data_IF_603653887887
#
_entry.id   IF_603653887887
#
_cell.length_a   1.000
_cell.length_b   1.000
_cell.length_c   1.000
_cell.angle_alpha   90.00
_cell.angle_beta   90.00
_cell.angle_gamma   90.00
#
_symmetry.space_group_name_H-M   'P 1'
#
loop_
_entity.id
_entity.type
_entity.pdbx_description
1 polymer ?
#
# COMPACT_ATOMS: atom_id res chain seq x y z
N UNK A 1 -26.07 -17.28 9.62
CA UNK A 1 -26.89 -18.40 9.98
C UNK A 1 -25.81 -18.82 11.34
N UNK A 2 -26.26 -17.88 12.41
CA UNK A 2 -25.51 -18.96 13.28
C UNK A 2 -25.61 -20.19 13.74
N UNK A 3 -24.46 -21.28 13.46
CA UNK A 3 -24.66 -22.49 13.86
C UNK A 3 -24.15 -22.59 15.16
N UNK A 4 -25.49 -22.59 15.63
CA UNK A 4 -25.43 -23.43 17.46
C UNK A 4 -24.77 -24.39 17.47
N UNK A 5 -23.67 -24.36 18.02
CA UNK A 5 -22.81 -25.69 18.75
C UNK A 5 -23.51 -25.90 19.82
N UNK A 6 -24.45 -27.05 20.60
CA UNK A 6 -24.70 -27.47 21.72
C UNK A 6 -23.39 -28.53 21.97
N UNK A 7 -22.72 -27.96 23.87
CA UNK A 7 -21.87 -28.54 23.95
C UNK A 7 -22.54 -29.87 25.13
N UNK A 8 -22.46 -30.80 25.71
CA UNK A 8 -22.99 -31.93 26.98
C UNK A 8 -21.57 -31.94 27.63
N UNK A 9 -21.67 -31.90 28.64
CA UNK A 9 -20.39 -32.30 29.29
C UNK A 9 -21.15 -33.21 31.10
N UNK A 10 -20.24 -34.25 30.74
CA UNK A 10 -20.56 -35.00 32.08
C UNK A 10 -19.87 -34.45 32.88
N UNK A 11 -20.79 -34.41 34.52
CA UNK A 11 -20.07 -33.87 35.36
C UNK A 11 -20.66 -35.15 36.95
N UNK A 12 -19.41 -35.49 37.86
CA UNK A 12 -19.45 -36.15 38.66
C UNK A 12 -21.04 -35.83 39.60
N UNK A 13 -20.62 -34.82 40.12
CA UNK A 13 -21.36 -34.34 40.99
C UNK A 13 -21.97 -32.68 40.88
N UNK A 14 -22.82 -32.44 41.67
CA UNK A 14 -23.24 -30.95 41.74
C UNK A 14 -22.26 -29.83 41.87
N UNK A 15 -21.30 -30.18 42.85
CA UNK A 15 -19.67 -28.82 43.00
C UNK A 15 -19.42 -28.80 41.81
N UNK A 16 -18.77 -29.98 41.12
CA UNK A 16 -18.12 -29.65 40.09
C UNK A 16 -19.16 -29.54 38.90
N UNK A 17 -20.58 -29.43 38.33
CA UNK A 17 -21.24 -28.69 37.66
C UNK A 17 -21.31 -27.01 38.26
N UNK A 18 -21.31 -26.85 39.36
CA UNK A 18 -21.45 -25.58 39.61
C UNK A 18 -20.02 -24.49 39.61
N UNK A 19 -19.03 -25.10 39.57
CA UNK A 19 -17.59 -24.91 39.27
C UNK A 19 -17.55 -24.97 37.67
N UNK A 20 -18.04 -25.58 36.76
CA UNK A 20 -18.01 -25.53 35.29
C UNK A 20 -19.07 -24.71 35.04
N UNK A 21 -19.90 -24.44 35.64
CA UNK A 21 -20.91 -23.02 35.24
C UNK A 21 -20.29 -21.51 35.32
N UNK A 22 -19.54 -21.13 36.90
CA UNK A 22 -18.77 -20.44 36.82
C UNK A 22 -17.56 -20.34 36.14
N UNK A 23 -16.87 -20.78 35.61
CA UNK A 23 -15.85 -21.17 34.57
C UNK A 23 -16.26 -21.17 33.66
N UNK A 24 -17.05 -21.22 32.94
CA UNK A 24 -17.52 -20.93 31.70
C UNK A 24 -18.45 -19.31 31.24
N UNK A 25 -18.91 -18.72 32.34
CA UNK A 25 -19.32 -17.54 32.52
C UNK A 25 -18.15 -16.57 32.25
N UNK A 26 -16.48 -16.90 33.94
CA UNK A 26 -16.02 -16.18 33.49
C UNK A 26 -14.90 -15.97 32.12
N UNK A 27 -14.62 -17.31 31.66
CA UNK A 27 -14.67 -17.43 30.13
C UNK A 27 -15.52 -16.75 29.12
N UNK A 28 -16.78 -16.38 29.06
CA UNK A 28 -17.40 -15.61 27.88
C UNK A 28 -17.05 -14.18 28.22
N UNK A 29 -17.19 -13.94 29.63
CA UNK A 29 -16.89 -12.53 30.25
C UNK A 29 -15.85 -12.03 29.45
N UNK A 30 -15.01 -13.07 29.76
CA UNK A 30 -13.19 -12.47 29.38
C UNK A 30 -13.14 -12.14 28.18
N UNK A 31 -13.88 -12.96 27.47
CA UNK A 31 -13.97 -12.96 25.69
C UNK A 31 -14.68 -11.59 25.46
N UNK A 32 -16.16 -11.35 26.22
CA UNK A 32 -16.32 -10.19 25.55
C UNK A 32 -16.10 -8.94 25.83
N UNK A 33 -15.47 -8.67 27.16
CA UNK A 33 -13.98 -7.26 27.65
C UNK A 33 -12.99 -7.49 26.56
N UNK A 34 -12.98 -8.51 25.87
CA UNK A 34 -11.54 -8.60 25.22
C UNK A 34 -11.89 -8.16 23.30
N UNK A 35 -13.11 -8.48 23.61
CA UNK A 35 -14.07 -7.99 22.06
C UNK A 35 -14.02 -6.43 22.08
N UNK A 36 -14.62 -5.86 23.12
CA UNK A 36 -15.24 -4.37 23.45
C UNK A 36 -14.09 -4.01 23.63
N UNK A 37 -12.81 -4.41 24.24
CA UNK A 37 -11.18 -3.75 23.81
C UNK A 37 -11.07 -3.61 22.66
N UNK A 38 -10.75 -4.41 21.55
CA UNK A 38 -10.42 -4.47 20.87
C UNK A 38 -11.41 -3.98 19.39
N UNK A 39 -12.82 -3.85 19.60
CA UNK A 39 -13.81 -2.92 19.28
C UNK A 39 -13.53 -1.32 19.45
N UNK A 40 -13.11 -0.61 20.12
CA UNK A 40 -12.26 0.90 21.12
C UNK A 40 -11.15 0.96 20.53
N UNK A 41 -10.35 -0.02 21.04
CA UNK A 41 -9.21 0.27 19.93
C UNK A 41 -9.34 0.65 18.59
N UNK A 42 -9.91 -0.38 17.88
CA UNK A 42 -10.35 0.02 16.53
C UNK A 42 -10.89 1.39 15.76
N UNK A 43 -12.01 1.80 16.92
CA UNK A 43 -12.40 3.19 16.76
C UNK A 43 -10.93 4.31 16.73
N UNK A 44 -10.56 4.31 17.58
CA UNK A 44 -9.11 4.99 18.27
C UNK A 44 -8.29 4.93 16.58
N UNK A 45 -8.04 3.74 16.25
CA UNK A 45 -7.05 3.75 15.27
C UNK A 45 -7.85 4.38 13.75
N UNK A 46 -9.23 4.53 13.38
CA UNK A 46 -9.84 4.76 12.75
C UNK A 46 -9.81 6.22 13.06
N UNK A 47 -10.22 6.68 13.77
CA UNK A 47 -10.05 8.79 14.08
C UNK A 47 -8.58 9.21 14.51
N UNK A 48 -7.58 7.91 14.59
CA UNK A 48 -6.23 9.09 14.25
C UNK A 48 -5.80 9.07 12.98
N UNK A 49 -5.95 7.62 12.18
CA UNK A 49 -5.52 7.52 10.44
C UNK A 49 -7.09 8.74 9.79
N UNK A 50 -7.66 9.36 10.51
CA UNK A 50 -8.80 10.22 9.45
C UNK A 50 -7.94 11.47 9.74
N UNK A 51 -7.46 11.76 11.01
CA UNK A 51 -6.54 13.80 11.04
C UNK A 51 -5.29 13.22 10.44
N UNK A 52 -4.76 12.16 10.37
CA UNK A 52 -3.52 11.92 9.57
C UNK A 52 -3.82 12.09 8.41
N UNK A 53 -4.62 11.14 7.62
CA UNK A 53 -4.99 11.88 6.45
C UNK A 53 -5.52 13.11 5.49
N UNK A 54 -6.16 14.01 6.74
CA UNK A 54 -6.35 15.21 6.78
C UNK A 54 -4.81 16.06 7.00
N UNK A 55 -4.30 15.54 7.61
CA UNK A 55 -2.67 16.17 7.78
C UNK A 55 -2.15 16.22 6.46
N UNK A 56 -1.62 15.05 5.82
CA UNK A 56 -1.18 14.30 4.96
C UNK A 56 -2.15 15.29 3.88
N UNK A 57 -3.03 15.30 3.11
CA UNK A 57 -3.43 15.73 2.25
C UNK A 57 -3.48 18.15 2.35
N UNK A 58 -3.38 18.39 3.83
CA UNK A 58 -3.20 19.52 3.62
C UNK A 58 -2.18 20.18 3.47
N UNK A 59 -1.22 19.29 3.52
CA UNK A 59 0.21 19.35 3.70
C UNK A 59 0.49 19.18 1.83
N UNK A 60 0.22 18.63 1.23
CA UNK A 60 0.53 18.43 -0.26
C UNK A 60 -0.42 19.51 -0.81
N UNK A 61 -1.64 19.95 -0.53
CA UNK A 61 -2.07 21.12 -1.15
C UNK A 61 -1.72 22.04 -0.57
N UNK A 62 -1.38 22.97 0.66
CA UNK A 62 -0.55 24.17 1.14
C UNK A 62 0.22 23.98 0.46
N UNK A 63 1.43 23.27 0.35
CA UNK A 63 3.33 23.26 -0.24
C UNK A 63 3.12 22.62 -1.40
N UNK A 64 2.81 22.30 -2.30
CA UNK A 64 3.07 21.76 -3.49
C UNK A 64 4.05 21.93 -4.06
N UNK A 65 4.94 22.17 -4.04
CA UNK A 65 6.05 22.47 -4.33
C UNK A 65 7.27 22.24 -3.44
N UNK A 66 6.78 21.65 -1.80
CA UNK A 66 8.06 20.99 -1.18
C UNK A 66 7.96 19.99 -1.42
N UNK A 67 9.80 19.02 -1.30
CA UNK A 67 10.58 17.66 -1.23
C UNK A 67 9.55 16.78 -0.23
N UNK A 68 8.65 17.69 1.00
CA UNK A 68 7.81 16.79 1.88
C UNK A 68 6.23 16.48 1.20
N UNK A 69 6.08 17.47 0.07
CA UNK A 69 4.81 16.71 -0.53
C UNK A 69 5.04 15.78 -1.32
N UNK A 70 5.72 15.71 -2.12
CA UNK A 70 6.26 14.57 -3.46
C UNK A 70 6.57 13.42 -2.85
N UNK A 71 6.91 13.63 -1.71
CA UNK A 71 7.20 12.40 -0.53
C UNK A 71 5.83 11.72 -0.09
N UNK A 72 4.63 12.39 0.01
CA UNK A 72 3.54 12.15 0.86
C UNK A 72 2.35 11.84 -0.30
N UNK A 73 2.80 12.41 -1.38
CA UNK A 73 1.74 11.70 -2.62
C UNK A 73 2.61 10.31 -2.90
N UNK A 74 4.08 10.31 -2.84
CA UNK A 74 4.66 8.91 -3.12
C UNK A 74 4.09 7.39 -1.92
N UNK A 75 4.12 7.87 -0.71
CA UNK A 75 3.58 7.17 0.25
C UNK A 75 2.44 6.89 0.23
N UNK A 76 1.41 7.94 -0.54
CA UNK A 76 -0.10 7.57 -0.67
C UNK A 76 -0.20 7.01 -1.64
N UNK A 77 0.43 6.64 -2.60
CA UNK A 77 0.64 5.76 -4.01
C UNK A 77 1.09 4.39 -3.71
N UNK A 78 1.78 4.37 -2.52
CA UNK A 78 2.44 2.76 -2.21
C UNK A 78 1.13 2.43 -1.39
N UNK A 79 0.56 3.46 -0.89
CA UNK A 79 -0.69 2.72 0.20
C UNK A 79 -1.53 2.18 -0.80
N UNK A 80 -2.07 2.90 -1.70
CA UNK A 80 -3.01 2.37 -2.72
C UNK A 80 -2.79 1.07 -3.79
N UNK A 81 -1.04 1.45 -4.31
CA UNK A 81 -1.16 0.21 -4.91
C UNK A 81 0.58 -0.25 -4.92
N UNK A 82 1.29 -1.02 -3.89
CA UNK A 82 2.32 -0.82 -3.20
C UNK A 82 3.46 -1.86 -4.31
N UNK A 83 2.75 -2.53 -5.48
CA UNK A 83 3.38 -3.32 -6.65
C UNK A 83 3.67 -2.05 -7.70
N UNK A 84 2.67 -1.12 -8.03
CA UNK A 84 2.89 -0.81 -8.81
C UNK A 84 3.59 1.10 -8.50
N UNK A 85 3.64 1.53 -7.45
CA UNK A 85 4.32 2.43 -6.45
C UNK A 85 5.02 2.13 -5.33
N UNK A 86 6.10 0.87 -5.51
CA UNK A 86 6.71 0.87 -4.51
C UNK A 86 7.27 2.51 -3.45
N UNK A 87 6.99 2.36 -2.33
CA UNK A 87 7.47 3.15 -1.49
C UNK A 87 8.80 2.90 -0.53
N UNK A 88 9.98 4.15 -1.17
CA UNK A 88 11.24 3.87 0.28
C UNK A 88 10.92 4.19 1.74
N UNK A 89 10.89 3.15 2.48
CA UNK A 89 10.12 3.85 4.02
C UNK A 89 11.26 4.75 4.87
N UNK A 90 12.46 4.58 3.61
CA UNK A 90 13.55 5.62 4.18
C UNK A 90 13.26 7.36 4.32
N UNK A 91 12.41 7.18 2.77
CA UNK A 91 11.41 8.53 2.94
C UNK A 91 10.97 9.09 3.98
N UNK A 92 10.50 8.47 4.52
CA UNK A 92 9.84 8.67 6.11
C UNK A 92 10.56 9.70 6.88
N UNK A 93 11.86 9.71 6.97
CA UNK A 93 13.28 9.90 7.70
C UNK A 93 13.49 11.66 7.45
N UNK A 94 12.64 11.59 5.88
CA UNK A 94 13.07 12.76 5.03
C UNK A 94 11.79 14.06 5.51
N UNK A 95 10.88 13.41 6.68
CA UNK A 95 9.48 14.13 6.73
C UNK A 95 9.39 15.19 7.99
N UNK A 96 9.05 15.99 8.10
CA UNK A 96 8.86 16.51 9.60
C UNK A 96 8.23 15.69 10.26
N UNK A 97 8.84 15.53 11.73
CA UNK A 97 7.69 14.69 12.53
C UNK A 97 6.19 14.29 12.50
N UNK A 98 5.84 15.43 12.32
CA UNK A 98 4.62 15.15 12.09
C UNK A 98 3.58 14.48 11.42
N UNK A 99 4.08 15.05 10.22
CA UNK A 99 3.47 14.17 8.72
C UNK A 99 4.27 12.82 8.68
N UNK A 100 5.79 12.45 9.32
CA UNK A 100 5.44 10.68 9.63
C UNK A 100 5.19 10.38 10.48
N UNK A 101 4.51 10.84 11.35
CA UNK A 101 3.67 10.21 12.10
C UNK A 101 2.34 10.17 11.76
N UNK A 102 1.59 11.32 10.93
CA UNK A 102 0.63 10.77 10.17
C UNK A 102 0.44 9.85 9.22
N UNK A 103 1.55 9.58 8.48
CA UNK A 103 2.28 8.20 7.81
C UNK A 103 1.65 7.21 8.40
N UNK A 104 2.36 6.92 9.85
CA UNK A 104 2.62 5.68 10.38
C UNK A 104 0.82 5.63 11.37
N UNK A 105 0.43 7.08 11.23
CA UNK A 105 -0.93 6.45 11.77
C UNK A 105 -2.03 6.23 10.74
N UNK A 106 -1.80 6.71 9.75
CA UNK A 106 -2.86 5.98 8.66
C UNK A 106 -2.18 4.60 7.92
N UNK A 107 -0.73 4.06 8.20
CA UNK A 107 -0.49 2.52 8.03
C UNK A 107 -1.41 2.00 8.94
N UNK A 108 -0.93 2.37 10.20
CA UNK A 108 -2.18 1.55 11.42
C UNK A 108 -3.52 1.00 11.25
N UNK A 109 -4.06 1.90 10.39
CA UNK A 109 -5.66 1.79 9.55
C UNK A 109 -5.33 0.77 8.81
N UNK A 110 -5.19 1.00 7.60
CA UNK A 110 -4.52 0.41 6.10
C UNK A 110 -4.25 -1.05 6.42
N UNK A 111 -3.34 -1.25 7.49
CA UNK A 111 -3.03 -2.90 8.02
C UNK A 111 -4.43 -3.73 7.98
N UNK A 112 -5.86 -3.41 8.57
CA UNK A 112 -7.09 -3.56 9.02
C UNK A 112 -7.41 -3.83 7.74
N UNK A 113 -7.46 -3.45 6.39
CA UNK A 113 -7.71 -4.04 5.01
C UNK A 113 -8.87 -3.36 5.02
N UNK A 114 -10.07 -2.70 5.22
CA UNK A 114 -11.11 -2.18 5.44
C UNK A 114 -11.51 -1.66 4.26
N UNK A 115 -11.02 -0.49 3.87
CA UNK A 115 -11.10 0.43 2.73
C UNK A 115 -9.54 0.76 1.91
N UNK A 116 -9.52 1.38 0.76
CA UNK A 116 -8.56 1.56 -0.43
C UNK A 116 -8.12 2.90 0.37
N UNK A 117 -7.28 3.38 0.41
CA UNK A 117 -6.70 4.82 0.27
C UNK A 117 -7.90 5.69 -0.25
N UNK A 118 -7.84 5.50 -1.34
CA UNK A 118 -8.31 6.64 -2.29
C UNK A 118 -10.12 6.74 -1.99
N UNK A 119 -10.62 5.88 -0.94
CA UNK A 119 -12.34 5.86 -0.78
C UNK A 119 -12.11 7.17 0.47
N UNK A 120 -11.06 7.37 1.13
CA UNK A 120 -10.59 8.40 2.25
C UNK A 120 -10.32 9.63 1.91
N UNK A 121 -9.87 9.77 0.69
CA UNK A 121 -9.31 11.28 -0.01
C UNK A 121 -10.45 12.12 0.17
N UNK A 122 -10.62 13.09 0.12
CA UNK A 122 -11.73 14.03 0.35
C UNK A 122 -12.05 14.25 -1.08
N UNK A 123 -10.68 14.21 -2.23
CA UNK A 123 -11.22 14.21 -3.68
C UNK A 123 -11.27 12.94 -4.13
N UNK A 124 -11.08 11.93 -3.89
CA UNK A 124 -11.25 9.99 -3.94
C UNK A 124 -9.69 9.86 -5.24
N UNK A 125 -10.83 8.99 -5.76
CA UNK A 125 -9.61 8.11 -6.90
C UNK A 125 -8.88 9.66 -7.47
N UNK A 126 -10.06 10.39 -8.36
CA UNK A 126 -9.66 11.65 -9.21
C UNK A 126 -8.20 12.24 -8.56
N UNK A 127 -8.31 12.91 -7.72
CA UNK A 127 -7.00 13.22 -6.70
C UNK A 127 -5.94 12.98 -6.66
N UNK A 128 -6.65 11.75 -6.18
CA UNK A 128 -4.93 10.83 -6.13
C UNK A 128 -4.47 10.64 -7.56
N UNK A 129 -4.76 10.44 -8.31
CA UNK A 129 -4.60 10.48 -10.01
C UNK A 129 -3.96 11.78 -10.59
N UNK A 130 -4.30 13.17 -10.21
CA UNK A 130 -3.86 14.33 -10.57
C UNK A 130 -2.70 14.79 -9.99
N UNK A 131 -2.76 14.49 -8.56
CA UNK A 131 -1.39 13.97 -7.75
C UNK A 131 0.10 13.27 -8.37
N UNK A 132 -0.95 11.78 -8.49
CA UNK A 132 0.40 11.02 -9.41
C UNK A 132 1.03 11.38 -10.70
N UNK A 133 0.49 12.04 -11.51
CA UNK A 133 0.84 13.04 -12.78
C UNK A 133 1.49 14.56 -12.58
N UNK A 134 1.41 15.15 -11.26
CA UNK A 134 1.83 16.64 -11.07
C UNK A 134 3.10 16.40 -10.66
N UNK A 135 3.25 15.11 -9.64
CA UNK A 135 4.73 15.08 -8.91
C UNK A 135 5.43 13.88 -10.14
N UNK A 136 4.71 13.21 -11.33
CA UNK A 136 5.65 12.71 -12.19
C UNK A 136 5.63 11.33 -11.50
N UNK A 137 5.13 10.65 -10.61
CA UNK A 137 5.10 9.52 -10.20
C UNK A 137 4.70 8.49 -10.98
N UNK A 138 5.44 7.35 -11.87
CA UNK A 138 4.42 6.67 -12.64
C UNK A 138 4.48 5.04 -12.33
N UNK A 139 3.91 3.70 -12.90
CA UNK A 139 3.76 2.72 -12.36
C UNK A 139 5.16 2.09 -12.41
N UNK A 140 5.85 1.40 -11.55
CA UNK A 140 7.13 0.65 -11.86
C UNK A 140 6.58 -0.59 -12.99
N UNK A 141 7.40 -0.16 -13.47
CA UNK A 141 7.69 -1.32 -15.37
C UNK A 141 8.18 -2.85 -14.53
N UNK A 142 7.15 -3.65 -15.14
CA UNK A 142 6.89 -4.86 -14.82
C UNK A 142 7.26 -5.62 -16.28
N UNK A 143 8.25 -6.61 -16.06
CA UNK A 143 8.47 -7.54 -16.86
C UNK A 143 7.19 -8.70 -16.85
N UNK A 144 6.38 -9.54 -18.13
CA UNK A 144 5.83 -10.57 -18.45
C UNK A 144 6.33 -11.31 -17.69
N UNK A 145 5.42 -12.47 -16.97
CA UNK A 145 6.26 -13.43 -16.35
C UNK A 145 7.23 -14.18 -17.12
N UNK A 146 7.47 -14.60 -18.56
CA UNK A 146 8.22 -15.38 -19.28
C UNK A 146 9.23 -14.37 -19.47
N UNK A 147 9.18 -13.03 -19.69
CA UNK A 147 10.51 -11.77 -19.67
C UNK A 147 11.12 -12.33 -18.43
N UNK A 148 10.25 -11.99 -17.54
CA UNK A 148 10.95 -12.23 -15.72
C UNK A 148 11.62 -13.18 -15.98
N UNK A 149 11.12 -14.62 -16.25
CA UNK A 149 12.19 -15.60 -15.92
C UNK A 149 13.19 -16.29 -16.62
N UNK A 150 13.18 -15.18 -18.51
CA UNK A 150 14.26 -15.32 -19.00
C UNK A 150 15.34 -14.59 -18.50
N UNK A 151 15.00 -13.37 -18.24
CA UNK A 151 15.67 -12.36 -17.42
C UNK A 151 16.44 -12.83 -16.58
N UNK A 152 15.71 -13.13 -15.08
CA UNK A 152 16.20 -13.86 -14.27
C UNK A 152 17.10 -14.82 -14.42
N UNK A 153 17.51 -15.82 -14.79
CA UNK A 153 18.44 -16.87 -15.48
C UNK A 153 19.72 -16.28 -16.30
N UNK A 154 19.64 -14.69 -16.72
CA UNK A 154 21.31 -14.32 -17.90
C UNK A 154 22.11 -14.38 -16.68
N UNK A 155 21.84 -13.34 -15.49
CA UNK A 155 22.98 -13.86 -14.57
C UNK A 155 23.98 -15.19 -14.56
N UNK A 156 23.27 -16.12 -14.31
CA UNK A 156 23.78 -17.67 -14.15
C UNK A 156 23.91 -17.86 -15.70
N UNK A 157 23.69 -17.51 -16.80
CA UNK A 157 24.18 -18.04 -18.17
C UNK A 157 25.28 -17.03 -18.46
N UNK A 158 25.07 -15.83 -18.05
CA UNK A 158 26.80 -15.04 -18.84
C UNK A 158 27.65 -14.77 -17.65
N UNK A 159 27.49 -15.18 -16.03
CA UNK A 159 28.65 -14.49 -15.37
C UNK A 159 28.56 -13.00 -15.19
N UNK A 160 27.59 -12.27 -15.64
CA UNK A 160 27.17 -10.69 -15.60
C UNK A 160 26.44 -10.50 -14.41
N UNK A 161 26.38 -9.32 -13.87
CA UNK A 161 25.53 -8.22 -12.51
C UNK A 161 24.22 -8.46 -13.16
N UNK A 162 23.23 -8.14 -12.60
CA UNK A 162 21.72 -8.03 -13.05
C UNK A 162 21.60 -7.07 -13.55
N UNK A 163 22.06 -5.72 -12.97
CA UNK A 163 22.10 -4.32 -13.22
C UNK A 163 22.69 -4.14 -14.43
N UNK A 164 24.45 -4.74 -14.73
CA UNK A 164 25.00 -4.17 -16.02
C UNK A 164 23.68 -4.84 -17.43
N UNK A 165 23.91 -5.94 -17.44
CA UNK A 165 22.24 -6.54 -18.18
C UNK A 165 21.25 -5.81 -18.67
N UNK A 166 20.60 -5.40 -17.53
CA UNK A 166 19.58 -4.33 -17.77
C UNK A 166 19.83 -3.11 -18.30
N UNK A 167 20.94 -2.45 -18.11
CA UNK A 167 21.50 -1.07 -18.52
C UNK A 167 21.93 -1.36 -20.15
N UNK A 168 22.44 -2.43 -20.31
CA UNK A 168 22.89 -3.09 -21.85
C UNK A 168 21.12 -2.89 -22.48
N UNK A 169 20.39 -3.96 -22.46
CA UNK A 169 18.64 -3.74 -22.43
C UNK A 169 18.52 -2.94 -22.43
N UNK A 170 18.24 -1.74 -22.03
CA UNK A 170 18.09 -0.46 -22.19
C UNK A 170 18.39 0.26 -23.38
N UNK A 171 19.68 -0.08 -22.92
CA UNK A 171 20.83 0.90 -23.87
C UNK A 171 20.46 0.67 -25.68
N UNK A 172 20.48 -0.73 -25.94
CA UNK A 172 20.12 -1.69 -26.97
C UNK A 172 18.49 -0.73 -27.71
N UNK A 173 17.48 -0.90 -26.15
CA UNK A 173 16.15 -0.19 -26.78
C UNK A 173 16.21 0.94 -27.36
N UNK A 174 16.95 1.97 -26.74
CA UNK A 174 17.13 3.14 -27.03
C UNK A 174 17.72 3.39 -28.22
N UNK A 175 18.86 2.63 -28.95
CA UNK A 175 19.60 3.08 -29.87
C UNK A 175 18.61 2.25 -31.07
N UNK A 176 17.62 1.33 -30.92
CA UNK A 176 17.32 0.65 -32.06
C UNK A 176 15.95 1.52 -31.99
N UNK A 177 15.51 2.20 -31.15
CA UNK A 177 14.19 3.19 -31.10
C UNK A 177 14.77 5.08 -31.95
N UNK A 178 15.53 5.48 -31.45
CA UNK A 178 17.35 6.25 -32.10
C UNK A 178 17.32 5.63 -33.89
N UNK A 179 17.18 4.92 -34.26
CA UNK A 179 17.69 4.43 -35.64
C UNK A 179 16.15 4.62 -36.15
N UNK A 180 15.40 4.18 -35.82
CA UNK A 180 14.41 4.23 -36.54
C UNK A 180 13.44 5.38 -36.74
N UNK A 181 13.29 6.06 -35.65
CA UNK A 181 13.02 7.66 -35.96
C UNK A 181 13.62 8.68 -37.02
N UNK A 182 15.11 7.90 -37.23
CA UNK A 182 16.26 8.94 -38.09
C UNK A 182 15.48 8.21 -39.58
N UNK A 183 14.90 6.80 -39.81
CA UNK A 183 15.02 6.24 -41.29
C UNK A 183 13.69 6.40 -41.10
N UNK A 184 12.44 7.51 -40.55
CA UNK A 184 11.03 7.87 -41.05
C UNK A 184 10.96 9.47 -42.31
N UNK A 185 10.96 9.02 -43.55
CA UNK A 185 10.74 9.65 -44.04
C UNK A 185 9.54 10.69 -44.21
N UNK A 186 10.00 12.28 -44.20
CA UNK A 186 9.22 13.09 -43.72
C UNK A 186 8.20 13.11 -44.37
N UNK A 187 7.05 12.56 -44.33
CA UNK A 187 5.21 12.83 -45.00
C UNK A 187 5.48 14.19 -45.72
N UNK A 188 5.39 14.34 -46.98
CA UNK A 188 5.14 15.69 -47.50
C UNK A 188 4.30 15.98 -47.16
N UNK A 189 4.09 17.49 -46.64
CA UNK A 189 2.74 18.30 -46.19
C UNK A 189 2.09 17.96 -47.42
N UNK A 190 0.70 18.18 -48.00
CA UNK A 190 -0.17 18.35 -48.89
C UNK A 190 -0.23 19.25 -49.01
N UNK A 191 0.29 19.88 -50.20
CA UNK A 191 -0.10 21.17 -51.49
C UNK A 191 -1.01 21.14 -51.25
N UNK A 192 -1.77 22.37 -50.95
CA UNK A 192 -2.85 22.83 -51.20
C UNK A 192 -3.32 23.73 -52.68
#
# INVERSE_FOLDING_TARGET
MSDKIELTLQVANEVQAQELRQAWQEIVAGKLERSQAMDHDQEGIMERARIALQTIEKAIREHPTSGQAGRLVHFLAGVYCGSDYPFDLTDLRALDTELANACLDYLSYDRLGKREVHHHLSGGDRELQEWLRDYGIEPALRLGGCQAEGFAALPEKTGRDRYELLDEAVEDLVEKYRRRASTRPETSAPKR
#
